data_IF_771004191662
#
_entry.id   IF_771004191662
#
_cell.length_a   1.000
_cell.length_b   1.000
_cell.length_c   1.000
_cell.angle_alpha   90.00
_cell.angle_beta   90.00
_cell.angle_gamma   90.00
#
_symmetry.space_group_name_H-M   'P 1'
#
loop_
_entity.id
_entity.type
_entity.pdbx_description
1 polymer ?
#
# COMPACT_ATOMS: atom_id res chain seq x y z
N UNK A 1 1.74 46.44 2.90
CA UNK A 1 1.25 46.62 4.34
C UNK A 1 2.38 45.63 5.10
N UNK A 2 3.38 46.01 5.65
CA UNK A 2 4.42 45.12 6.30
C UNK A 2 3.95 45.10 7.82
N UNK A 3 3.26 43.52 8.29
CA UNK A 3 3.32 43.32 9.57
C UNK A 3 4.35 43.43 10.31
N UNK A 4 5.04 44.26 11.45
CA UNK A 4 5.80 44.43 12.29
C UNK A 4 5.86 43.23 13.31
N UNK A 5 5.66 42.41 13.52
CA UNK A 5 5.47 41.00 14.90
C UNK A 5 7.09 41.96 15.85
N UNK A 6 6.45 42.89 16.64
CA UNK A 6 7.35 43.00 17.75
C UNK A 6 7.53 41.93 18.85
N UNK A 7 8.65 40.92 18.52
CA UNK A 7 8.84 39.94 19.57
C UNK A 7 8.79 40.72 21.32
N UNK A 8 8.33 40.35 22.17
CA UNK A 8 8.45 40.81 23.29
C UNK A 8 8.96 39.81 24.09
N UNK A 9 10.37 39.89 24.40
CA UNK A 9 11.05 38.62 24.87
C UNK A 9 10.66 38.63 26.14
N UNK A 10 9.95 38.23 26.50
CA UNK A 10 9.91 37.72 28.24
C UNK A 10 10.53 36.79 28.59
N UNK A 11 11.55 37.28 29.49
CA UNK A 11 12.87 37.05 30.46
C UNK A 11 12.08 36.21 31.12
N UNK A 12 12.15 34.70 30.82
CA UNK A 12 12.09 33.29 31.41
C UNK A 12 12.36 33.48 32.55
N UNK A 13 12.04 32.94 33.96
CA UNK A 13 12.59 33.15 35.29
C UNK A 13 13.43 32.05 35.18
N UNK A 14 14.91 32.00 35.59
CA UNK A 14 15.54 30.62 35.73
C UNK A 14 14.96 29.52 36.43
N UNK A 15 14.70 28.15 35.82
CA UNK A 15 13.95 27.07 35.88
C UNK A 15 15.07 26.85 37.40
N UNK A 16 14.91 26.37 38.73
CA UNK A 16 15.36 25.66 39.86
C UNK A 16 15.91 24.66 39.10
N UNK A 17 17.38 23.91 40.08
CA UNK A 17 17.76 22.75 40.01
C UNK A 17 17.16 21.57 40.45
N UNK A 18 16.00 21.98 40.70
CA UNK A 18 14.99 20.71 41.85
C UNK A 18 14.24 21.05 40.35
N UNK A 19 13.58 21.49 39.45
CA UNK A 19 12.87 21.18 38.76
C UNK A 19 13.37 20.70 37.71
N UNK A 20 14.25 20.89 37.36
CA UNK A 20 15.27 20.25 36.34
C UNK A 20 15.90 18.55 36.45
N UNK A 21 16.26 18.36 37.64
CA UNK A 21 16.23 17.00 38.42
C UNK A 21 14.71 16.30 38.48
N UNK A 22 13.56 17.10 38.52
CA UNK A 22 12.36 16.38 38.61
C UNK A 22 12.10 16.11 36.98
N UNK A 23 11.95 17.16 36.35
CA UNK A 23 12.04 16.76 34.48
C UNK A 23 12.85 15.83 34.00
N UNK A 24 14.00 15.46 34.84
CA UNK A 24 14.86 14.46 34.56
C UNK A 24 14.23 12.86 35.03
N UNK A 25 14.15 12.97 35.90
CA UNK A 25 13.43 12.12 36.41
C UNK A 25 12.23 11.49 36.04
N UNK A 26 11.06 12.35 36.00
CA UNK A 26 9.94 12.45 34.92
C UNK A 26 10.18 11.73 34.01
N UNK A 27 11.33 12.06 32.89
CA UNK A 27 11.83 11.22 31.76
C UNK A 27 12.13 10.58 31.51
N UNK A 28 12.97 9.93 32.18
CA UNK A 28 13.39 8.43 32.58
C UNK A 28 12.40 7.81 32.80
N UNK A 29 11.48 7.74 34.02
CA UNK A 29 10.54 7.22 34.32
C UNK A 29 9.43 7.07 32.97
N UNK A 30 9.32 7.94 32.24
CA UNK A 30 8.73 7.99 31.09
C UNK A 30 9.17 7.48 30.07
N UNK A 31 10.46 7.56 29.52
CA UNK A 31 11.35 6.60 29.19
C UNK A 31 11.87 5.26 28.97
N UNK A 32 10.97 4.62 30.74
CA UNK A 32 10.87 3.45 30.85
C UNK A 32 9.62 2.62 30.36
N UNK A 33 9.54 2.58 29.09
CA UNK A 33 9.21 2.18 27.97
C UNK A 33 7.53 1.45 28.72
N UNK A 34 6.28 2.13 28.78
CA UNK A 34 4.93 1.47 28.55
C UNK A 34 5.07 0.75 27.63
N UNK A 35 4.59 -0.64 27.57
CA UNK A 35 4.25 -1.85 26.90
C UNK A 35 2.81 -1.34 26.54
N UNK A 36 2.71 -0.43 25.11
CA UNK A 36 1.79 -0.14 24.22
C UNK A 36 1.05 -1.29 24.45
N UNK A 37 -0.01 -1.63 25.08
CA UNK A 37 -1.08 -2.93 24.96
C UNK A 37 -2.19 -2.71 24.10
N UNK A 38 -2.59 -1.35 23.49
CA UNK A 38 -3.01 -1.33 22.04
C UNK A 38 -2.71 -2.02 20.94
N UNK A 39 -1.45 -1.30 20.73
CA UNK A 39 -0.40 -1.87 19.42
C UNK A 39 -0.57 -3.25 19.84
N UNK A 40 -0.35 -3.77 20.46
CA UNK A 40 -0.16 -5.49 21.04
C UNK A 40 -1.56 -6.19 20.42
N UNK A 41 -2.88 -5.38 21.00
CA UNK A 41 -3.91 -5.86 20.78
C UNK A 41 -4.70 -5.25 18.97
N UNK A 42 -3.68 -4.87 18.50
CA UNK A 42 -3.85 -4.45 16.84
C UNK A 42 -3.15 -5.22 16.28
N UNK A 43 -1.88 -6.04 16.54
CA UNK A 43 -1.28 -6.57 16.15
C UNK A 43 -2.17 -8.01 16.14
N UNK A 44 -2.38 -8.74 16.93
CA UNK A 44 -3.48 -9.58 17.38
C UNK A 44 -4.74 -9.82 16.57
N UNK A 45 -5.16 -8.96 16.53
CA UNK A 45 -6.83 -8.75 15.88
C UNK A 45 -6.37 -8.98 14.56
N UNK A 46 -5.38 -8.24 13.85
CA UNK A 46 -4.91 -8.46 12.54
C UNK A 46 -4.22 -9.96 12.50
N UNK A 47 -3.45 -10.33 13.28
CA UNK A 47 -3.34 -11.80 12.84
C UNK A 47 -4.56 -12.82 13.00
N UNK A 48 -4.81 -12.59 13.97
CA UNK A 48 -6.31 -13.34 14.24
C UNK A 48 -7.10 -13.46 12.97
N UNK A 49 -7.52 -12.39 12.62
CA UNK A 49 -8.04 -12.78 11.36
C UNK A 49 -7.64 -13.09 10.24
N UNK A 50 -6.43 -12.75 9.89
CA UNK A 50 -5.54 -13.08 8.22
C UNK A 50 -5.45 -15.00 8.27
N UNK A 51 -5.24 -15.31 9.97
CA UNK A 51 -4.91 -17.13 10.44
C UNK A 51 -6.71 -17.45 10.03
N UNK A 52 -7.56 -16.82 10.53
CA UNK A 52 -9.01 -17.85 10.29
C UNK A 52 -9.34 -17.41 8.82
N UNK A 53 -8.90 -16.49 8.04
CA UNK A 53 -9.32 -15.93 6.32
C UNK A 53 -8.50 -17.43 5.48
N UNK A 54 -6.60 -17.56 6.28
CA UNK A 54 -6.48 -18.65 5.56
C UNK A 54 -6.83 -19.47 5.77
N UNK A 55 -7.05 -19.77 7.14
CA UNK A 55 -7.79 -21.38 7.30
C UNK A 55 -9.09 -21.92 6.63
N UNK A 56 -9.82 -20.75 6.47
CA UNK A 56 -10.52 -20.49 6.04
C UNK A 56 -11.36 -21.56 4.31
N UNK A 57 -10.31 -20.18 3.70
CA UNK A 57 -10.04 -20.07 1.96
C UNK A 57 -9.17 -21.60 1.97
N UNK A 58 -8.15 -22.00 2.83
CA UNK A 58 -7.58 -23.46 2.38
C UNK A 58 -7.97 -24.68 3.03
N UNK A 59 -9.30 -24.47 3.85
CA UNK A 59 -9.96 -25.28 4.36
C UNK A 59 -9.20 -26.45 5.68
N UNK A 60 -8.40 -25.93 6.18
CA UNK A 60 -6.99 -26.67 6.41
C UNK A 60 -6.59 -25.51 7.78
N UNK A 61 -6.08 -25.80 8.76
CA UNK A 61 -5.29 -25.18 10.00
C UNK A 61 -3.89 -25.40 9.74
N UNK A 62 -2.73 -24.57 9.24
CA UNK A 62 -1.44 -24.59 9.11
C UNK A 62 -0.72 -24.22 10.45
N UNK A 63 0.03 -24.48 11.20
CA UNK A 63 0.65 -23.87 12.23
C UNK A 63 1.39 -23.50 11.65
N UNK A 64 2.25 -23.53 11.00
CA UNK A 64 3.44 -22.95 10.43
C UNK A 64 3.14 -21.30 9.51
N UNK A 65 2.13 -21.86 8.85
CA UNK A 65 1.32 -20.35 8.23
C UNK A 65 1.07 -19.54 9.68
N UNK A 66 -0.11 -19.79 10.93
CA UNK A 66 -0.17 -19.11 11.50
C UNK A 66 1.11 -18.20 12.28
N UNK A 67 2.25 -18.87 12.99
CA UNK A 67 2.84 -18.69 13.47
C UNK A 67 3.91 -17.28 12.76
N UNK A 68 3.94 -17.73 11.20
CA UNK A 68 4.36 -16.33 10.44
C UNK A 68 3.12 -15.03 10.44
N UNK A 69 1.98 -15.35 10.27
CA UNK A 69 0.91 -14.14 10.39
C UNK A 69 0.89 -13.79 11.90
N UNK A 70 1.11 -14.15 12.76
CA UNK A 70 1.41 -13.66 14.47
C UNK A 70 2.36 -12.81 14.45
N UNK A 71 4.12 -12.75 13.76
CA UNK A 71 5.12 -12.15 13.84
C UNK A 71 4.99 -11.42 12.84
N UNK A 72 3.89 -11.22 11.67
CA UNK A 72 3.85 -10.28 10.58
C UNK A 72 3.83 -9.17 11.33
N UNK A 73 2.42 -8.88 11.37
CA UNK A 73 2.46 -7.46 11.75
C UNK A 73 3.40 -6.67 12.59
N UNK A 74 3.75 -7.28 13.67
CA UNK A 74 4.85 -6.62 14.30
C UNK A 74 6.02 -6.40 13.40
N UNK A 75 6.32 -7.42 12.63
CA UNK A 75 7.62 -6.99 11.89
C UNK A 75 7.47 -5.98 10.69
N UNK A 76 6.23 -6.05 10.17
CA UNK A 76 5.90 -4.55 9.14
C UNK A 76 5.66 -3.36 10.02
N UNK A 77 5.52 -3.19 11.38
CA UNK A 77 5.09 -2.17 11.75
C UNK A 77 6.52 -2.17 12.38
N UNK A 78 7.28 -2.98 13.00
CA UNK A 78 8.48 -2.40 13.11
C UNK A 78 9.15 -2.16 12.52
N UNK A 79 9.41 -2.45 11.33
CA UNK A 79 10.07 -1.78 9.60
C UNK A 79 9.50 -0.49 9.15
N UNK A 80 8.46 -0.27 9.57
CA UNK A 80 8.06 1.08 9.13
C UNK A 80 8.24 1.89 10.44
N UNK A 81 8.49 1.59 11.38
CA UNK A 81 8.92 2.36 12.75
C UNK A 81 10.23 3.00 12.35
N UNK A 82 10.96 1.84 11.97
CA UNK A 82 12.08 2.05 11.24
C UNK A 82 12.51 3.02 10.67
N UNK A 83 12.10 2.84 9.38
CA UNK A 83 11.64 3.93 8.40
C UNK A 83 11.61 5.30 9.03
N UNK A 84 10.50 5.51 9.37
CA UNK A 84 9.48 6.96 9.69
C UNK A 84 10.95 7.31 10.76
N UNK A 85 11.38 6.64 12.14
CA UNK A 85 12.82 7.06 12.25
C UNK A 85 13.57 7.65 11.86
N UNK A 86 14.22 7.03 10.94
CA UNK A 86 15.06 7.47 10.03
C UNK A 86 15.00 8.45 8.83
N UNK A 87 13.59 8.78 9.00
CA UNK A 87 13.40 9.96 8.23
C UNK A 87 12.82 11.16 9.05
N UNK A 88 12.98 10.90 10.21
CA UNK A 88 12.44 11.92 11.44
C UNK A 88 10.52 11.89 11.50
N UNK A 89 10.08 11.01 11.01
CA UNK A 89 8.94 11.99 10.46
C UNK A 89 7.76 11.36 11.70
N UNK A 90 6.69 11.96 11.65
CA UNK A 90 5.88 11.71 12.78
C UNK A 90 5.25 10.48 13.14
N UNK A 91 5.58 9.52 13.91
CA UNK A 91 5.18 8.19 13.71
C UNK A 91 3.63 8.20 14.41
N UNK A 92 2.98 7.04 13.67
CA UNK A 92 1.49 6.60 14.35
C UNK A 92 1.13 5.10 13.56
N UNK A 93 0.39 4.06 14.76
CA UNK A 93 0.25 2.62 13.84
C UNK A 93 -0.03 2.46 12.47
N UNK A 94 -1.08 3.30 11.78
CA UNK A 94 -1.15 3.21 10.56
C UNK A 94 -0.25 3.21 9.31
N UNK A 95 0.72 4.66 9.48
CA UNK A 95 1.65 5.04 8.86
C UNK A 95 2.64 4.00 8.61
N UNK A 96 3.52 3.71 10.18
CA UNK A 96 4.50 2.84 10.16
C UNK A 96 3.73 1.32 9.75
N UNK A 97 3.07 0.86 9.53
CA UNK A 97 1.79 -0.32 9.11
C UNK A 97 2.18 -0.10 7.54
N UNK A 98 1.85 1.12 7.15
CA UNK A 98 2.03 0.64 5.38
C UNK A 98 3.49 0.56 4.83
N UNK A 99 4.18 2.19 5.67
CA UNK A 99 5.52 1.65 5.26
C UNK A 99 6.53 0.57 5.61
N UNK A 100 6.03 -0.20 6.71
CA UNK A 100 6.71 -1.57 6.83
C UNK A 100 6.55 -2.42 5.60
N UNK A 101 5.14 -2.24 5.29
CA UNK A 101 4.61 -3.58 4.21
C UNK A 101 5.56 -3.30 2.92
N UNK A 102 5.28 -1.50 2.58
CA UNK A 102 5.95 -1.37 1.09
C UNK A 102 7.46 -1.45 1.46
N UNK A 103 8.14 -1.36 2.56
CA UNK A 103 9.39 -1.37 2.91
C UNK A 103 10.17 -3.32 2.35
N UNK A 104 9.21 -3.79 3.11
CA UNK A 104 9.85 -5.49 3.65
C UNK A 104 9.07 -6.30 2.19
N UNK A 105 8.03 -5.63 1.42
CA UNK A 105 7.43 -6.14 0.00
C UNK A 105 8.55 -5.56 -0.95
N UNK A 106 9.17 -4.62 -0.59
CA UNK A 106 10.03 -4.10 -2.03
C UNK A 106 11.95 -5.17 -1.54
N UNK A 107 11.67 -4.94 -0.74
CA UNK A 107 13.14 -5.90 0.29
C UNK A 107 13.01 -7.44 -0.59
N UNK A 108 11.98 -7.68 0.46
CA UNK A 108 11.84 -9.38 -0.49
C UNK A 108 11.67 -9.38 -1.56
N UNK A 109 11.25 -8.67 -2.55
CA UNK A 109 11.21 -8.46 -3.96
C UNK A 109 12.06 -8.46 -4.56
N UNK A 110 13.09 -7.43 -4.10
CA UNK A 110 14.63 -6.93 -4.78
C UNK A 110 15.30 -8.76 -4.28
N UNK A 111 15.55 -8.98 -3.10
CA UNK A 111 15.94 -10.49 -2.91
C UNK A 111 15.38 -11.11 -3.90
N UNK A 112 14.28 -11.61 -4.44
CA UNK A 112 13.92 -12.70 -5.11
C UNK A 112 14.68 -12.32 -6.80
N UNK A 113 14.99 -11.17 -6.97
CA UNK A 113 15.55 -10.65 -8.18
C UNK A 113 16.54 -10.79 -8.22
N UNK A 114 17.83 -11.02 -7.45
CA UNK A 114 18.96 -10.57 -7.01
C UNK A 114 19.73 -11.64 -6.42
N UNK A 115 19.30 -12.70 -5.32
CA UNK A 115 19.46 -13.40 -4.57
C UNK A 115 19.01 -14.92 -5.13
N UNK A 116 19.74 -15.92 -5.69
CA UNK A 116 19.28 -17.30 -5.62
C UNK A 116 19.34 -18.14 -4.97
N UNK A 117 18.38 -17.81 -3.62
CA UNK A 117 18.49 -17.94 -2.16
C UNK A 117 17.30 -18.51 -2.05
N UNK A 118 16.49 -19.01 -1.13
CA UNK A 118 15.43 -19.35 -0.40
C UNK A 118 14.60 -18.44 0.40
N UNK A 119 13.64 -17.99 -0.01
CA UNK A 119 12.61 -16.44 0.88
C UNK A 119 13.05 -16.51 2.38
N UNK A 120 13.07 -18.19 2.96
CA UNK A 120 13.43 -18.19 4.35
C UNK A 120 14.70 -17.56 4.72
N UNK A 121 15.80 -17.89 4.02
CA UNK A 121 17.25 -16.86 4.67
C UNK A 121 16.45 -15.38 4.58
N UNK A 122 15.67 -14.67 3.56
CA UNK A 122 15.48 -13.14 3.76
C UNK A 122 14.84 -12.84 4.90
N UNK A 123 13.87 -13.73 5.16
CA UNK A 123 12.83 -13.42 5.97
C UNK A 123 13.70 -13.55 7.78
N UNK A 124 14.37 -14.48 8.02
CA UNK A 124 15.24 -14.82 8.91
C UNK A 124 16.30 -13.24 9.14
N UNK A 125 17.17 -12.90 7.84
CA UNK A 125 17.97 -11.79 7.90
C UNK A 125 16.74 -10.51 8.35
N UNK A 126 15.41 -10.77 7.65
CA UNK A 126 14.62 -9.46 7.70
C UNK A 126 14.25 -9.71 10.00
N UNK A 127 14.05 -10.38 9.71
CA UNK A 127 13.32 -10.93 11.38
C UNK A 127 15.17 -10.21 12.35
N UNK A 128 16.38 -10.64 11.93
CA UNK A 128 17.49 -10.03 12.92
C UNK A 128 17.43 -8.53 12.71
N UNK A 129 17.42 -8.21 11.29
CA UNK A 129 17.58 -6.54 11.22
C UNK A 129 16.58 -6.02 11.68
N UNK A 130 15.15 -6.57 11.83
CA UNK A 130 14.14 -5.98 13.08
C UNK A 130 14.32 -5.36 13.90
N UNK A 131 14.96 -6.95 14.22
CA UNK A 131 14.79 -7.24 16.05
C UNK A 131 16.31 -6.26 16.84
N UNK A 132 17.41 -6.02 15.92
CA UNK A 132 18.79 -5.67 16.14
C UNK A 132 18.76 -4.23 16.26
N UNK A 133 17.87 -3.72 15.24
CA UNK A 133 17.98 -2.01 14.91
C UNK A 133 17.20 -1.40 16.40
N UNK A 134 16.61 -1.63 17.26
CA UNK A 134 15.88 -1.03 18.60
C UNK A 134 17.14 -0.69 19.46
N UNK A 135 18.30 -0.55 19.23
CA UNK A 135 19.21 0.62 20.16
C UNK A 135 19.16 1.77 19.08
N UNK A 136 19.51 1.88 18.30
CA UNK A 136 20.00 3.15 17.09
C UNK A 136 18.61 4.06 17.28
N UNK A 137 17.23 3.48 17.14
CA UNK A 137 15.94 4.89 17.63
C UNK A 137 15.63 5.12 18.89
N UNK A 138 16.60 4.98 19.60
CA UNK A 138 15.96 5.78 21.07
C UNK A 138 15.15 6.94 21.13
N UNK A 139 15.67 8.19 20.25
CA UNK A 139 15.11 8.95 20.45
C UNK A 139 14.45 9.21 19.43
N UNK A 140 13.65 8.72 19.04
CA UNK A 140 12.40 8.54 17.85
C UNK A 140 10.79 7.97 18.69
N UNK A 141 10.29 8.54 19.81
CA UNK A 141 9.37 8.11 19.95
C UNK A 141 7.63 8.35 19.54
N UNK A 142 7.33 7.22 18.95
CA UNK A 142 6.12 7.06 18.56
C UNK A 142 5.03 7.12 19.27
N UNK A 143 3.65 7.69 18.30
CA UNK A 143 2.56 8.37 19.25
C UNK A 143 1.53 7.10 20.05
N UNK A 144 1.81 7.12 21.13
CA UNK A 144 0.97 5.60 21.20
C UNK A 144 -0.26 5.33 21.19
N UNK A 145 -0.63 4.36 20.61
CA UNK A 145 -1.41 3.42 20.06
C UNK A 145 -3.10 4.27 20.56
N UNK A 146 -3.61 4.94 20.03
CA UNK A 146 -5.17 5.67 20.27
C UNK A 146 -6.13 4.58 20.50
N UNK A 147 -7.24 4.53 21.02
CA UNK A 147 -8.47 3.97 21.02
C UNK A 147 -9.36 3.89 19.52
N UNK A 148 -8.95 5.08 18.77
CA UNK A 148 -9.28 5.77 17.58
C UNK A 148 -8.67 4.69 16.30
N UNK A 149 -7.65 4.63 16.71
CA UNK A 149 -6.69 4.02 16.01
C UNK A 149 -6.76 2.15 15.93
N UNK A 150 -7.03 1.59 17.37
CA UNK A 150 -7.42 0.24 17.51
C UNK A 150 -8.85 -0.02 16.73
N UNK A 151 -9.78 1.11 16.73
CA UNK A 151 -10.61 1.05 15.92
C UNK A 151 -10.91 0.97 14.80
N UNK A 152 -9.90 1.70 13.77
CA UNK A 152 -9.64 1.94 12.16
C UNK A 152 -9.43 0.31 11.98
N UNK A 153 -8.35 -0.26 12.88
CA UNK A 153 -7.70 -1.54 12.51
C UNK A 153 -9.10 -2.69 12.09
N UNK A 154 -9.99 -2.46 13.50
CA UNK A 154 -11.19 -3.62 13.42
C UNK A 154 -12.07 -3.01 12.82
N UNK A 155 -12.32 -2.01 12.19
CA UNK A 155 -13.07 -1.58 11.17
C UNK A 155 -12.76 -1.64 9.83
N UNK A 156 -11.10 -1.82 9.45
CA UNK A 156 -10.54 -1.73 8.36
C UNK A 156 -10.39 -3.45 8.03
N UNK A 157 -10.46 -4.60 9.17
CA UNK A 157 -10.57 -6.45 9.01
C UNK A 157 -11.69 -6.60 8.86
N UNK A 158 -13.15 -5.36 9.46
CA UNK A 158 -14.63 -5.86 8.85
C UNK A 158 -14.78 -5.71 7.87
N UNK A 159 -14.35 -4.39 6.78
CA UNK A 159 -14.66 -4.27 6.01
C UNK A 159 -13.96 -4.80 4.75
N UNK A 160 -12.78 -5.52 5.17
CA UNK A 160 -12.20 -6.34 4.48
C UNK A 160 -12.51 -7.62 4.12
N UNK A 161 -12.89 -8.06 5.33
CA UNK A 161 -13.19 -9.33 5.44
C UNK A 161 -14.98 -9.33 4.51
N UNK A 162 -15.99 -8.53 4.61
CA UNK A 162 -17.22 -8.14 3.30
C UNK A 162 -16.93 -7.77 2.38
N UNK A 163 -15.79 -7.16 1.74
CA UNK A 163 -15.29 -6.74 0.48
C UNK A 163 -14.72 -8.21 0.00
N UNK A 164 -14.00 -8.88 0.74
CA UNK A 164 -13.44 -10.33 0.11
C UNK A 164 -14.29 -11.48 0.24
N UNK A 165 -15.58 -11.92 0.73
CA UNK A 165 -16.07 -12.49 1.32
C UNK A 165 -16.31 -14.07 0.50
N UNK A 166 -16.37 -13.73 -1.26
CA UNK A 166 -16.68 -14.23 -2.09
C UNK A 166 -15.32 -15.18 -2.17
N UNK A 167 -13.97 -14.47 -1.59
CA UNK A 167 -13.04 -15.66 -1.44
C UNK A 167 -12.85 -16.94 -0.09
N UNK A 168 -13.50 -16.45 0.32
CA UNK A 168 -13.78 -17.56 1.85
C UNK A 168 -13.98 -18.74 1.39
N UNK A 169 -14.36 -19.27 0.44
CA UNK A 169 -15.06 -20.64 0.16
C UNK A 169 -14.68 -20.39 -1.37
N UNK A 170 -13.23 -20.30 -2.06
CA UNK A 170 -12.95 -19.98 -3.45
C UNK A 170 -13.67 -20.81 -4.33
N UNK A 171 -13.95 -22.42 -4.23
CA UNK A 171 -14.40 -23.23 -5.05
C UNK A 171 -15.83 -23.96 -4.54
N UNK A 172 -16.68 -24.00 -5.15
CA UNK A 172 -17.70 -24.59 -5.45
C UNK A 172 -18.06 -25.87 -6.05
N UNK A 173 -17.90 -27.33 -5.75
CA UNK A 173 -18.34 -28.70 -6.43
C UNK A 173 -19.42 -28.77 -7.08
N UNK A 174 -19.81 -28.89 -8.32
CA UNK A 174 -21.34 -28.74 -8.74
C UNK A 174 -21.07 -30.65 -9.63
N UNK A 175 -22.19 -31.08 -9.95
CA UNK A 175 -22.67 -32.51 -10.23
C UNK A 175 -21.74 -32.73 -11.39
N UNK A 176 -21.13 -32.13 -12.22
CA UNK A 176 -20.03 -31.82 -13.13
C UNK A 176 -18.75 -31.51 -13.31
N UNK A 177 -18.41 -30.60 -12.54
CA UNK A 177 -17.23 -30.35 -11.75
C UNK A 177 -16.82 -29.18 -10.92
N UNK A 178 -15.95 -28.20 -10.81
CA UNK A 178 -15.41 -27.35 -9.82
C UNK A 178 -16.03 -25.88 -10.61
N UNK A 179 -16.41 -25.09 -9.61
CA UNK A 179 -16.66 -23.77 -10.24
C UNK A 179 -15.31 -22.98 -9.21
N UNK A 180 -14.92 -22.13 -9.91
CA UNK A 180 -13.85 -21.02 -8.89
C UNK A 180 -14.65 -19.90 -9.09
N UNK A 181 -15.19 -19.53 -7.92
CA UNK A 181 -15.94 -17.90 -7.69
C UNK A 181 -15.00 -16.79 -7.98
N UNK A 182 -13.17 -16.93 -7.62
CA UNK A 182 -12.67 -15.73 -7.89
C UNK A 182 -12.59 -15.43 -9.19
N UNK A 183 -12.35 -14.26 -10.21
CA UNK A 183 -11.72 -14.03 -11.55
C UNK A 183 -10.37 -14.78 -11.85
N UNK A 184 -10.82 -15.13 -13.49
CA UNK A 184 -9.83 -16.10 -13.38
C UNK A 184 -8.36 -15.72 -13.28
N UNK A 185 -8.24 -14.15 -13.20
CA UNK A 185 -6.59 -14.15 -13.08
C UNK A 185 -5.96 -14.67 -11.87
N UNK A 186 -6.91 -14.72 -10.97
CA UNK A 186 -6.22 -15.41 -9.38
C UNK A 186 -5.40 -16.72 -10.02
N UNK A 187 -5.43 -17.21 -11.19
CA UNK A 187 -4.61 -18.71 -11.06
C UNK A 187 -3.38 -17.82 -12.07
N UNK A 188 -2.85 -15.94 -12.77
CA UNK A 188 -2.18 -15.98 -13.16
C UNK A 188 -1.80 -15.71 -11.65
N UNK A 189 -2.08 -14.88 -10.96
CA UNK A 189 -1.29 -14.43 -9.74
C UNK A 189 -0.86 -15.66 -9.37
N UNK A 190 -1.36 -16.85 -8.72
CA UNK A 190 -1.31 -17.91 -8.11
C UNK A 190 0.34 -18.53 -9.12
N UNK A 191 0.27 -18.07 -10.15
CA UNK A 191 1.18 -18.88 -11.14
C UNK A 191 2.73 -17.83 -10.39
N UNK A 192 2.17 -16.25 -10.47
CA UNK A 192 3.32 -15.66 -9.72
C UNK A 192 4.11 -15.96 -8.42
N UNK A 193 3.17 -16.01 -7.79
CA UNK A 193 3.55 -16.76 -5.78
C UNK A 193 4.32 -18.03 -6.36
N UNK A 194 3.47 -19.54 -7.21
CA UNK A 194 4.59 -20.24 -7.14
C UNK A 194 5.76 -20.33 -7.83
N UNK A 195 6.06 -19.60 -9.02
CA UNK A 195 7.33 -19.02 -9.30
C UNK A 195 8.44 -18.79 -8.28
N UNK A 196 7.96 -17.63 -7.53
CA UNK A 196 8.69 -16.95 -6.23
C UNK A 196 8.86 -17.74 -5.31
N UNK A 197 8.42 -18.72 -4.89
CA UNK A 197 8.71 -19.67 -3.80
C UNK A 197 10.20 -20.51 -3.93
N UNK A 198 10.34 -21.06 -5.54
CA UNK A 198 11.61 -21.83 -6.03
C UNK A 198 12.90 -20.67 -5.05
N UNK A 199 14.01 -21.71 -5.30
CA UNK A 199 15.03 -20.58 -5.07
C UNK A 199 15.92 -20.06 -6.15
N UNK A 200 15.40 -20.33 -7.12
CA UNK A 200 15.87 -19.39 -8.76
C UNK A 200 15.52 -18.02 -8.10
N UNK A 201 16.25 -17.08 -9.03
CA UNK A 201 15.90 -15.97 -9.14
C UNK A 201 14.66 -15.20 -10.07
N UNK A 202 14.42 -13.86 -10.40
CA UNK A 202 13.28 -13.82 -11.18
C UNK A 202 13.92 -13.69 -12.25
N UNK A 203 15.17 -12.87 -12.71
CA UNK A 203 15.81 -12.95 -13.53
C UNK A 203 16.08 -14.15 -14.25
N UNK A 204 16.57 -15.28 -13.73
CA UNK A 204 16.50 -16.49 -13.96
C UNK A 204 15.05 -17.07 -14.67
N UNK A 205 14.23 -17.31 -14.05
CA UNK A 205 12.97 -17.82 -14.48
C UNK A 205 12.35 -17.13 -15.67
N UNK A 206 12.73 -15.74 -16.09
CA UNK A 206 12.53 -15.02 -16.97
C UNK A 206 10.32 -14.50 -16.90
N UNK A 207 10.17 -14.36 -17.80
CA UNK A 207 8.56 -13.75 -18.08
C UNK A 207 7.45 -15.12 -17.94
N UNK A 208 6.75 -14.84 -16.79
CA UNK A 208 5.78 -16.06 -16.39
C UNK A 208 4.83 -16.04 -17.60
N UNK A 209 4.41 -15.32 -18.37
CA UNK A 209 3.73 -15.39 -19.29
C UNK A 209 4.08 -15.90 -20.80
N UNK A 210 5.35 -15.23 -21.14
CA UNK A 210 5.60 -15.27 -22.62
C UNK A 210 7.38 -15.60 -22.11
N UNK A 211 7.46 -17.17 -22.89
CA UNK A 211 8.37 -17.97 -22.47
C UNK A 211 9.64 -17.53 -23.15
N UNK A 212 10.78 -17.14 -22.55
CA UNK A 212 11.84 -16.85 -23.26
C UNK A 212 11.93 -14.91 -23.13
N UNK A 213 11.16 -14.23 -22.83
CA UNK A 213 10.92 -13.02 -22.44
C UNK A 213 11.52 -12.49 -20.58
N UNK A 214 12.14 -11.59 -21.15
CA UNK A 214 12.60 -11.60 -18.94
C UNK A 214 11.79 -11.00 -18.35
N UNK A 215 12.11 -11.23 -17.38
CA UNK A 215 10.86 -11.11 -15.93
C UNK A 215 10.75 -9.52 -15.93
N UNK A 216 9.57 -9.09 -16.80
CA UNK A 216 9.36 -7.77 -16.39
C UNK A 216 8.62 -7.08 -14.79
N UNK A 217 9.67 -6.35 -14.50
CA UNK A 217 9.65 -5.79 -12.99
C UNK A 217 8.59 -5.15 -12.74
N UNK A 218 7.40 -5.39 -12.71
CA UNK A 218 5.91 -4.62 -12.21
C UNK A 218 5.20 -5.53 -11.64
N UNK A 219 4.46 -5.10 -10.15
CA UNK A 219 3.25 -5.73 -9.56
C UNK A 219 4.49 -6.51 -8.78
N UNK A 220 5.27 -7.22 -8.53
CA UNK A 220 6.07 -8.45 -7.95
C UNK A 220 5.76 -8.24 -6.67
N UNK A 221 6.12 -5.95 -5.82
CA UNK A 221 6.15 -6.60 -4.54
C UNK A 221 5.05 -6.76 -3.83
N UNK A 222 3.77 -6.83 -4.74
CA UNK A 222 2.43 -6.89 -4.09
C UNK A 222 2.17 -8.62 -3.88
N UNK A 223 3.16 -9.60 -4.08
CA UNK A 223 3.42 -10.86 -3.65
C UNK A 223 3.75 -11.49 -2.93
N UNK A 224 5.11 -10.79 -2.49
CA UNK A 224 6.39 -10.98 -2.01
C UNK A 224 6.19 -11.54 -0.72
N UNK A 225 4.89 -10.34 0.17
CA UNK A 225 4.63 -11.30 1.59
C UNK A 225 3.62 -12.50 1.27
N UNK A 226 2.54 -13.04 0.42
CA UNK A 226 2.15 -14.18 0.22
C UNK A 226 3.30 -15.11 -0.52
N UNK A 227 3.76 -15.18 -1.04
CA UNK A 227 5.07 -15.97 -1.51
C UNK A 227 5.62 -16.15 -0.13
N UNK A 228 6.47 -15.51 0.42
CA UNK A 228 6.86 -15.59 2.18
C UNK A 228 6.07 -16.63 2.65
N UNK A 229 4.70 -16.63 2.73
CA UNK A 229 3.61 -17.79 3.44
C UNK A 229 3.50 -18.54 2.85
N UNK A 230 3.49 -18.74 1.34
CA UNK A 230 3.21 -19.88 0.96
C UNK A 230 4.50 -20.91 1.01
N UNK A 231 5.87 -20.38 1.03
CA UNK A 231 6.63 -20.91 1.59
C UNK A 231 6.79 -21.32 2.83
N UNK A 232 6.95 -20.38 3.46
CA UNK A 232 6.77 -20.52 5.53
C UNK A 232 5.86 -21.91 5.58
N UNK A 233 4.82 -21.88 4.99
CA UNK A 233 2.87 -22.45 5.18
C UNK A 233 3.38 -23.77 4.46
N UNK A 234 4.14 -24.01 3.35
CA UNK A 234 4.20 -25.06 2.60
C UNK A 234 2.88 -24.90 1.82
N UNK A 235 1.94 -23.97 1.68
CA UNK A 235 0.57 -23.65 1.06
C UNK A 235 0.84 -23.74 -0.67
N UNK A 236 -0.28 -24.31 -0.85
CA UNK A 236 -0.52 -23.87 -2.70
C UNK A 236 -0.59 -22.13 -2.29
N UNK A 237 -0.06 -22.06 -3.66
CA UNK A 237 0.10 -20.34 -4.40
C UNK A 237 -1.29 -19.48 -3.57
N UNK A 238 -2.52 -20.47 -4.82
CA UNK A 238 -4.08 -20.72 -4.59
C UNK A 238 -3.93 -19.94 -3.60
N UNK A 239 -4.09 -20.70 -2.69
CA UNK A 239 -4.57 -20.20 -1.01
C UNK A 239 -4.03 -19.19 -0.53
N UNK A 240 -3.11 -19.13 -0.54
CA UNK A 240 -2.05 -17.57 -0.06
C UNK A 240 -2.34 -16.24 -1.03
N UNK A 241 -3.04 -16.69 -2.27
CA UNK A 241 -3.36 -15.67 -3.02
C UNK A 241 -4.93 -14.82 -2.35
N UNK A 242 -5.74 -16.02 -2.80
CA UNK A 242 -7.51 -16.12 -1.90
C UNK A 242 -7.67 -15.50 -0.38
N UNK A 243 -6.49 -16.27 0.22
CA UNK A 243 -6.87 -16.32 1.42
C UNK A 243 -5.98 -15.51 2.72
N UNK A 244 -5.29 -14.71 1.41
CA UNK A 244 -3.94 -13.46 2.63
C UNK A 244 -4.10 -12.67 1.55
N UNK A 245 -3.46 -12.63 0.25
CA UNK A 245 -3.00 -11.16 -0.49
C UNK A 245 -4.31 -10.60 -0.77
N UNK A 246 -5.49 -10.78 -1.37
CA UNK A 246 -6.22 -10.22 -1.67
C UNK A 246 -7.15 -9.54 -0.39
N UNK A 247 -7.79 -10.42 0.75
CA UNK A 247 -8.37 -9.58 2.19
C UNK A 247 -6.92 -8.99 2.48
N UNK A 248 -6.03 -9.12 2.93
CA UNK A 248 -4.91 -8.21 2.88
C UNK A 248 -4.08 -6.99 2.22
N UNK A 249 -4.80 -7.26 1.47
CA UNK A 249 -5.22 -5.68 0.43
C UNK A 249 -5.96 -4.83 0.95
N UNK A 250 -6.70 -5.17 1.12
CA UNK A 250 -8.44 -4.76 1.26
C UNK A 250 -7.75 -3.74 2.51
N UNK A 251 -7.50 -4.63 3.72
CA UNK A 251 -7.17 -4.00 4.81
C UNK A 251 -6.24 -3.50 4.61
N UNK A 252 -5.14 -3.03 3.60
CA UNK A 252 -3.83 -1.96 3.87
C UNK A 252 -5.17 -0.93 3.05
N UNK A 253 -5.74 -1.03 2.07
CA UNK A 253 -6.62 0.49 1.67
C UNK A 253 -7.22 0.79 2.71
N UNK A 254 -8.09 0.03 4.05
CA UNK A 254 -8.71 0.99 4.64
C UNK A 254 -7.35 1.54 5.88
N UNK A 255 -6.55 1.14 6.33
CA UNK A 255 -5.51 1.78 7.25
C UNK A 255 -4.86 3.13 6.24
N UNK A 256 -5.09 3.40 5.15
CA UNK A 256 -4.61 3.77 4.31
C UNK A 256 -5.32 5.44 3.79
N UNK A 257 -6.72 5.02 3.82
CA UNK A 257 -7.53 5.85 4.08
C UNK A 257 -7.90 6.55 5.29
N UNK A 258 -7.52 5.95 6.79
CA UNK A 258 -7.52 6.08 7.72
C UNK A 258 -6.28 6.90 7.79
N UNK A 259 -4.97 6.47 7.72
CA UNK A 259 -3.68 7.50 7.06
C UNK A 259 -3.86 8.91 6.64
N UNK A 260 -4.38 8.62 6.05
CA UNK A 260 -4.19 9.85 4.93
C UNK A 260 -5.18 10.96 5.57
N UNK A 261 -6.88 11.04 5.80
CA UNK A 261 -7.62 11.24 6.88
C UNK A 261 -7.01 12.20 7.96
N UNK A 262 -6.08 10.98 8.64
CA UNK A 262 -5.56 11.47 9.99
C UNK A 262 -4.63 12.46 9.63
N UNK A 263 -3.82 12.44 8.79
CA UNK A 263 -3.04 13.28 8.48
C UNK A 263 -3.35 14.75 8.01
N UNK A 264 -4.34 14.69 7.51
CA UNK A 264 -4.82 16.06 7.07
C UNK A 264 -5.70 16.54 8.18
N UNK A 265 -6.69 16.11 8.73
CA UNK A 265 -7.26 16.56 9.67
C UNK A 265 -7.63 15.86 10.69
N UNK A 266 -6.34 15.35 11.58
CA UNK A 266 -6.97 14.27 12.47
C UNK A 266 -7.40 13.31 12.84
N UNK A 267 -7.33 12.60 13.63
CA UNK A 267 -7.90 11.10 13.88
C UNK A 267 -9.55 10.69 13.53
N UNK A 268 -10.42 11.72 13.62
CA UNK A 268 -12.09 11.90 13.61
C UNK A 268 -11.96 11.70 11.50
N UNK A 269 -11.56 12.44 10.68
CA UNK A 269 -11.09 12.89 9.76
C UNK A 269 -10.39 11.32 9.16
N UNK A 270 -9.95 10.80 9.40
CA UNK A 270 -9.07 9.40 9.52
C UNK A 270 -10.43 8.62 9.43
N UNK A 271 -11.07 8.21 10.26
CA UNK A 271 -12.40 7.19 10.30
C UNK A 271 -13.61 7.81 9.78
N UNK A 272 -13.44 8.96 8.75
CA UNK A 272 -14.50 9.58 8.54
C UNK A 272 -14.32 8.78 6.84
N UNK A 273 -12.53 8.79 6.40
CA UNK A 273 -12.40 8.52 5.57
C UNK A 273 -12.09 7.47 5.04
N UNK A 274 -11.45 6.35 6.14
CA UNK A 274 -11.86 4.88 6.04
C UNK A 274 -13.40 4.24 5.42
N UNK A 275 -14.51 5.40 6.46
CA UNK A 275 -15.92 4.63 6.05
C UNK A 275 -16.24 4.32 4.75
N UNK A 276 -15.83 6.18 4.49
CA UNK A 276 -16.30 6.31 3.32
C UNK A 276 -15.76 5.66 1.87
N UNK A 277 -14.33 5.24 2.39
CA UNK A 277 -13.57 4.23 1.02
C UNK A 277 -14.75 2.77 0.99
N UNK A 278 -15.28 2.52 2.24
CA UNK A 278 -16.08 0.83 2.00
C UNK A 278 -17.10 1.19 1.93
N UNK A 279 -17.97 2.39 2.26
CA UNK A 279 -19.34 2.50 2.37
C UNK A 279 -20.15 3.18 0.73
N UNK A 280 -18.86 4.08 0.49
CA UNK A 280 -19.41 5.02 -0.77
C UNK A 280 -19.63 4.17 -1.81
N UNK A 281 -21.04 3.87 -2.33
CA UNK A 281 -20.88 3.36 -3.51
C UNK A 281 -20.12 3.73 -4.88
N UNK A 282 -19.36 2.91 -5.63
CA UNK A 282 -18.36 3.25 -6.51
C UNK A 282 -19.33 3.65 -7.63
N UNK A 283 -18.44 4.14 -8.81
CA UNK A 283 -19.17 4.59 -9.66
C UNK A 283 -20.15 3.90 -10.52
N UNK A 284 -19.96 2.92 -10.65
CA UNK A 284 -21.24 1.61 -11.33
C UNK A 284 -22.03 1.26 -10.80
N UNK A 285 -22.10 1.66 -9.47
CA UNK A 285 -23.12 1.30 -8.48
C UNK A 285 -24.08 2.99 -8.44
N UNK A 286 -23.40 3.96 -8.65
CA UNK A 286 -23.62 5.53 -8.44
C UNK A 286 -24.56 5.59 -10.24
N UNK A 287 -24.69 6.83 -10.56
CA UNK A 287 -25.26 6.89 -12.09
C UNK A 287 -24.33 6.54 -13.56
N UNK A 288 -23.16 6.03 -13.62
CA UNK A 288 -22.85 5.59 -14.44
C UNK A 288 -23.52 4.34 -14.94
N UNK A 289 -23.48 3.28 -13.34
CA UNK A 289 -24.92 2.18 -14.05
C UNK A 289 -23.64 1.05 -14.94
N UNK A 290 -22.44 1.26 -15.43
CA UNK A 290 -21.83 -0.01 -16.30
C UNK A 290 -20.56 -0.51 -15.33
N UNK A 291 -20.37 -2.33 -15.32
CA UNK A 291 -20.17 -2.80 -13.84
C UNK A 291 -18.61 -2.71 -14.15
N UNK A 292 -18.06 -2.43 -15.15
CA UNK A 292 -16.78 -2.00 -16.02
C UNK A 292 -16.03 -0.98 -15.37
N UNK A 293 -17.26 0.30 -15.17
CA UNK A 293 -16.13 1.56 -14.11
C UNK A 293 -16.17 0.99 -12.59
N UNK A 294 -16.53 0.33 -12.02
CA UNK A 294 -16.46 -0.47 -10.84
C UNK A 294 -15.23 -0.57 -9.79
N UNK A 295 -14.97 0.42 -9.54
CA UNK A 295 -13.80 0.52 -8.66
C UNK A 295 -13.72 -0.86 -8.18
N UNK A 296 -14.36 -1.60 -6.90
CA UNK A 296 -14.93 -2.57 -6.08
C UNK A 296 -14.30 -3.89 -7.38
N UNK A 297 -15.24 -3.67 -8.43
CA UNK A 297 -14.89 -4.84 -9.50
C UNK A 297 -13.63 -4.88 -10.28
N UNK A 298 -12.92 -3.74 -10.19
CA UNK A 298 -11.85 -3.56 -11.04
C UNK A 298 -10.65 -4.11 -9.82
N UNK A 299 -10.57 -3.79 -8.25
CA UNK A 299 -9.37 -4.17 -7.23
C UNK A 299 -9.80 -5.58 -6.75
N UNK A 300 -11.10 -6.58 -7.33
CA UNK A 300 -11.04 -7.93 -7.47
C UNK A 300 -10.83 -8.47 -8.44
N UNK A 301 -11.27 -7.87 -9.12
CA UNK A 301 -10.27 -9.30 -10.88
C UNK A 301 -8.89 -8.87 -10.28
N UNK A 302 -8.27 -7.25 -9.65
CA UNK A 302 -7.04 -7.01 -9.45
C UNK A 302 -6.23 -6.39 -8.59
N UNK A 303 -6.49 -7.60 -6.68
CA UNK A 303 -6.10 -7.07 -5.51
C UNK A 303 -4.85 -6.23 -5.94
N UNK A 304 -3.72 -6.12 -6.39
CA UNK A 304 -2.50 -5.40 -6.55
C UNK A 304 -3.03 -4.15 -6.66
N UNK A 305 -3.66 -3.84 -7.02
CA UNK A 305 -4.34 -2.26 -6.90
C UNK A 305 -4.44 -2.11 -5.76
N UNK A 306 -4.65 -2.57 -4.50
CA UNK A 306 -5.36 -2.49 -3.26
C UNK A 306 -3.92 -1.91 -2.68
N UNK A 307 -2.99 -3.03 -2.63
CA UNK A 307 -1.57 -2.44 -2.09
C UNK A 307 -0.77 -1.24 -3.01
N UNK A 308 -1.31 -0.76 -4.25
CA UNK A 308 -0.90 0.21 -5.02
C UNK A 308 -1.26 1.41 -4.51
N UNK A 309 -2.56 1.58 -4.37
CA UNK A 309 -3.24 2.62 -4.00
C UNK A 309 -3.04 3.00 -2.43
N UNK A 310 -2.92 1.94 -1.67
CA UNK A 310 -2.54 2.08 -0.32
C UNK A 310 -0.67 2.70 -0.33
N UNK A 311 -0.20 2.08 -1.07
CA UNK A 311 1.24 2.95 -1.25
C UNK A 311 1.22 4.28 -1.08
N UNK A 312 0.51 4.76 -2.64
CA UNK A 312 0.42 6.20 -3.25
C UNK A 312 -0.05 6.98 -2.22
N UNK A 313 -1.41 6.53 -1.29
CA UNK A 313 -1.39 7.08 0.13
C UNK A 313 -0.60 7.17 0.85
N UNK A 314 0.09 6.35 0.89
CA UNK A 314 1.66 6.81 1.97
C UNK A 314 2.62 7.42 1.24
N UNK A 315 2.85 7.51 0.33
CA UNK A 315 3.33 9.04 -0.41
C UNK A 315 2.67 10.12 -0.41
N UNK A 316 1.36 10.29 -0.38
CA UNK A 316 1.10 11.44 -0.52
C UNK A 316 0.96 11.69 1.45
N UNK A 317 0.79 11.02 1.95
CA UNK A 317 1.19 11.90 3.47
C UNK A 317 2.86 12.56 3.69
N UNK A 318 3.48 11.55 3.28
CA UNK A 318 4.81 12.32 3.34
C UNK A 318 4.82 13.29 2.06
N UNK A 319 4.79 13.92 1.00
CA UNK A 319 4.74 15.03 0.58
C UNK A 319 4.09 15.77 1.33
N UNK A 320 2.65 16.10 1.73
CA UNK A 320 1.72 16.89 2.64
C UNK A 320 2.50 17.58 3.75
N UNK A 321 2.96 16.35 4.78
CA UNK A 321 3.90 16.39 5.68
C UNK A 321 4.96 17.47 5.13
N UNK A 322 6.48 17.37 4.45
CA UNK A 322 6.99 18.16 4.07
C UNK A 322 7.02 18.99 3.70
N UNK A 323 5.66 19.63 2.37
CA UNK A 323 5.08 20.48 2.73
C UNK A 323 4.64 21.58 3.43
N UNK A 324 3.58 20.90 4.51
CA UNK A 324 3.88 21.33 6.15
C UNK A 324 4.90 22.29 6.94
N UNK A 325 5.89 21.45 6.89
CA UNK A 325 6.99 21.46 7.64
C UNK A 325 8.38 22.26 7.07
N UNK A 326 8.06 22.52 5.63
CA UNK A 326 9.47 22.61 4.81
C UNK A 326 10.58 21.42 4.78
N UNK A 327 10.07 20.86 4.25
CA UNK A 327 11.23 19.79 4.67
C UNK A 327 10.86 18.68 3.47
N UNK A 328 12.67 19.26 3.01
CA UNK A 328 12.23 18.75 1.36
C UNK A 328 12.92 17.14 1.05
N UNK A 329 13.12 16.54 2.44
CA UNK A 329 13.26 15.49 2.62
C UNK A 329 12.10 14.78 2.59
N UNK A 330 11.36 14.86 3.45
CA UNK A 330 10.00 14.03 3.32
C UNK A 330 9.41 14.36 2.16
N UNK A 331 9.21 15.37 1.28
CA UNK A 331 8.40 15.63 -0.84
C UNK A 331 9.98 14.34 -1.35
N UNK A 332 10.95 14.62 -0.78
CA UNK A 332 11.89 13.20 -2.04
C UNK A 332 11.65 11.93 -1.37
N UNK A 333 11.43 11.82 -0.29
CA UNK A 333 10.70 10.37 -0.19
C UNK A 333 9.40 9.79 -0.35
N UNK A 334 8.59 11.23 -0.17
CA UNK A 334 7.36 10.72 -1.00
C UNK A 334 7.27 10.96 -2.55
N UNK A 335 8.10 10.99 -3.36
CA UNK A 335 8.53 10.73 -4.84
C UNK A 335 9.01 9.48 -4.86
N UNK A 336 9.62 9.17 -4.16
CA UNK A 336 10.65 8.02 -4.09
C UNK A 336 10.05 6.48 -3.92
N UNK A 337 8.56 6.69 -2.74
CA UNK A 337 7.46 6.40 -2.44
C UNK A 337 6.40 5.85 -3.32
N UNK A 338 6.28 7.32 -3.99
CA UNK A 338 5.36 7.36 -5.40
C UNK A 338 5.86 6.56 -6.25
N UNK A 339 7.08 6.38 -6.78
CA UNK A 339 7.85 5.38 -7.98
C UNK A 339 7.38 4.25 -7.36
N UNK A 340 7.75 3.41 -6.19
CA UNK A 340 7.84 2.40 -5.91
C UNK A 340 6.62 1.98 -6.39
N UNK A 341 5.31 2.81 -6.02
CA UNK A 341 4.16 2.39 -6.54
C UNK A 341 3.78 1.24 -7.88
N UNK A 342 4.94 1.54 -8.68
CA UNK A 342 4.75 1.08 -9.93
C UNK A 342 5.57 -0.65 -9.80
N UNK A 343 5.90 -1.35 -8.26
CA UNK A 343 6.25 -2.48 -8.39
C UNK A 343 5.46 -3.26 -7.56
N UNK A 344 4.30 -2.21 -7.10
CA UNK A 344 2.78 -2.94 -6.41
C UNK A 344 1.25 -3.02 -7.49
N UNK A 345 1.29 -2.05 -8.62
CA UNK A 345 0.69 -1.96 -9.64
C UNK A 345 1.17 -0.74 -10.05
N UNK A 346 1.12 -1.10 -11.59
CA UNK A 346 2.17 -0.43 -12.60
C UNK A 346 0.32 0.75 -13.23
N UNK A 347 -0.87 0.17 -13.10
CA UNK A 347 -1.62 0.59 -13.58
C UNK A 347 -2.00 2.00 -12.32
N UNK A 348 -1.84 1.66 -11.53
CA UNK A 348 -1.97 2.61 -10.56
C UNK A 348 -0.94 4.00 -10.04
N UNK A 349 0.56 3.61 -10.62
CA UNK A 349 1.55 4.19 -10.76
C UNK A 349 1.17 5.10 -11.98
N UNK A 350 1.01 4.93 -13.39
CA UNK A 350 0.41 5.80 -14.21
C UNK A 350 -0.85 6.72 -13.70
N UNK A 351 -1.25 6.09 -13.02
CA UNK A 351 -2.50 7.34 -12.39
C UNK A 351 -2.25 8.21 -11.68
N UNK A 352 -1.73 7.89 -10.51
CA UNK A 352 -1.28 8.32 -9.00
C UNK A 352 0.08 9.21 -8.92
N UNK A 353 1.23 8.89 -10.28
CA UNK A 353 2.07 9.33 -10.01
C UNK A 353 2.70 10.79 -10.25
N UNK A 354 1.96 11.09 -11.69
CA UNK A 354 1.84 12.30 -12.46
C UNK A 354 1.45 13.23 -11.62
N UNK A 355 0.60 13.14 -10.60
CA UNK A 355 -0.58 13.56 -9.70
C UNK A 355 0.64 13.88 -8.57
N UNK A 356 1.31 13.10 -8.01
CA UNK A 356 2.36 12.72 -6.96
C UNK A 356 3.56 13.62 -7.43
N UNK A 357 3.72 13.59 -8.36
CA UNK A 357 5.26 14.53 -8.90
C UNK A 357 4.86 16.00 -8.81
N UNK A 358 3.61 16.22 -9.44
CA UNK A 358 3.37 17.26 -9.77
C UNK A 358 3.00 18.15 -8.17
N UNK A 359 1.95 17.38 -7.82
CA UNK A 359 2.14 18.07 -6.08
C UNK A 359 3.41 18.24 -5.48
N UNK A 360 4.23 17.59 -5.58
CA UNK A 360 6.09 17.74 -5.16
C UNK A 360 6.44 18.77 -5.49
N UNK A 361 6.07 18.90 -6.93
CA UNK A 361 6.61 20.04 -7.38
C UNK A 361 6.39 21.37 -6.93
N UNK A 362 4.78 21.69 -7.04
CA UNK A 362 4.16 22.51 -6.21
C UNK A 362 4.43 22.41 -4.46
N UNK A 363 4.55 21.39 -3.77
CA UNK A 363 4.86 21.51 -2.34
C UNK A 363 6.40 22.54 -2.55
N UNK A 364 7.03 22.20 -3.13
CA UNK A 364 8.90 22.50 -2.83
C UNK A 364 8.93 23.98 -2.06
N UNK A 365 9.73 23.45 -1.39
CA UNK A 365 10.45 25.41 -0.96
C UNK A 365 11.48 25.98 -1.63
N UNK A 366 11.41 27.03 -2.35
CA UNK A 366 10.37 28.10 -2.08
C UNK A 366 9.68 28.31 -3.06
N UNK A 367 8.16 28.59 -2.69
CA UNK A 367 7.22 28.79 -3.52
C UNK A 367 7.17 29.88 -4.99
N UNK A 368 7.96 29.47 -6.10
CA UNK A 368 7.96 30.36 -6.70
C UNK A 368 7.56 30.39 -8.19
N UNK A 369 7.19 31.23 -9.24
CA UNK A 369 6.12 31.19 -10.26
C UNK A 369 7.34 30.14 -11.33
N UNK A 370 8.88 30.08 -10.63
CA UNK A 370 9.19 28.89 -11.61
C UNK A 370 8.28 27.01 -11.23
N UNK A 371 8.12 27.03 -10.39
CA UNK A 371 7.34 25.98 -10.02
C UNK A 371 6.29 25.48 -11.46
N UNK A 372 5.64 26.25 -11.85
CA UNK A 372 4.90 26.25 -13.05
C UNK A 372 5.32 25.83 -14.20
N UNK A 373 6.48 26.23 -14.48
CA UNK A 373 6.96 26.12 -15.38
C UNK A 373 8.09 24.90 -15.92
N UNK A 374 8.14 24.55 -14.31
CA UNK A 374 8.98 23.11 -14.49
C UNK A 374 7.68 22.07 -14.54
N UNK A 375 6.59 22.29 -13.91
CA UNK A 375 5.32 21.33 -14.01
C UNK A 375 5.04 21.21 -15.54
N UNK A 376 4.74 22.90 -16.72
CA UNK A 376 4.37 22.61 -17.66
C UNK A 376 5.65 21.77 -18.57
N UNK A 377 6.88 22.07 -18.45
CA UNK A 377 8.10 21.65 -18.67
C UNK A 377 8.12 20.04 -18.57
N UNK A 378 7.46 19.42 -17.21
CA UNK A 378 7.20 17.92 -17.31
C UNK A 378 6.21 17.02 -17.83
N UNK A 379 5.32 18.32 -17.95
CA UNK A 379 4.05 17.69 -18.98
C UNK A 379 4.55 17.66 -20.47
N UNK A 380 4.91 18.45 -20.72
CA UNK A 380 5.61 18.60 -22.17
C UNK A 380 6.23 17.74 -22.74
N UNK A 381 7.21 17.30 -21.64
CA UNK A 381 8.48 16.28 -21.59
C UNK A 381 7.23 14.61 -21.87
N UNK A 382 6.69 14.71 -21.31
CA UNK A 382 5.83 13.26 -21.10
C UNK A 382 5.27 12.82 -22.19
N UNK A 383 4.43 14.52 -23.00
CA UNK A 383 3.98 14.19 -23.89
C UNK A 383 5.03 13.75 -25.08
N UNK A 384 5.75 14.20 -24.83
CA UNK A 384 7.07 13.73 -25.94
C UNK A 384 7.98 12.57 -25.94
N UNK A 385 7.64 12.13 -24.61
CA UNK A 385 8.23 10.92 -24.24
C UNK A 385 7.40 9.49 -24.99
N UNK A 386 6.02 9.79 -24.78
CA UNK A 386 4.93 9.08 -24.97
C UNK A 386 5.29 9.21 -26.95
N UNK A 387 4.80 9.81 -27.28
CA UNK A 387 5.41 9.81 -29.14
C UNK A 387 6.98 9.03 -28.84
N UNK A 388 7.66 9.46 -28.45
CA UNK A 388 9.12 8.54 -29.23
C UNK A 388 8.56 7.40 -28.35
N UNK A 389 8.05 6.48 -27.58
CA UNK A 389 7.59 5.33 -26.97
C UNK A 389 6.86 4.90 -27.65
N UNK A 390 6.14 5.21 -28.61
CA UNK A 390 5.31 4.91 -29.64
C UNK A 390 6.17 4.53 -30.95
N UNK A 391 7.20 5.75 -31.46
CA UNK A 391 7.79 5.35 -32.56
C UNK A 391 9.51 4.09 -32.81
N UNK A 392 9.47 4.06 -30.82
CA UNK A 392 10.40 2.52 -30.70
C UNK A 392 9.77 1.47 -30.03
N UNK A 393 8.38 1.37 -30.43
CA UNK A 393 7.04 0.37 -29.89
C UNK A 393 7.81 0.37 -28.60
N UNK A 394 7.96 0.83 -27.52
CA UNK A 394 8.35 0.39 -25.82
C UNK A 394 7.13 0.51 -25.56
N UNK A 395 6.26 -0.54 -25.34
CA UNK A 395 4.88 -0.45 -24.86
C UNK A 395 3.75 -0.65 -25.41
N UNK A 396 2.56 -0.36 -24.99
CA UNK A 396 1.16 -0.61 -25.76
C UNK A 396 1.70 1.50 -27.00
N UNK A 397 1.10 1.21 -27.93
CA UNK A 397 1.23 2.08 -28.59
C UNK A 397 -0.13 3.19 -28.78
N UNK A 398 0.17 4.18 -27.84
CA UNK A 398 -0.47 5.51 -27.43
C UNK A 398 -0.95 6.82 -28.39
N UNK A 399 -1.84 6.98 -28.90
CA UNK A 399 -2.21 7.81 -30.07
C UNK A 399 -2.78 8.51 -29.46
N UNK A 400 -2.93 9.99 -28.92
CA UNK A 400 -3.99 11.05 -28.94
C UNK A 400 -5.08 11.54 -30.63
N UNK A 401 -5.30 10.41 -31.04
CA UNK A 401 -5.57 11.02 -32.57
C UNK A 401 -7.56 10.26 -32.71
N UNK A 402 -7.71 9.84 -31.28
CA UNK A 402 -9.44 9.61 -30.82
C UNK A 402 -9.30 8.58 -31.96
N UNK A 403 -8.49 7.81 -32.64
CA UNK A 403 -8.80 6.40 -33.57
C UNK A 403 -9.49 5.45 -33.21
N UNK A 404 -9.15 5.14 -31.75
CA UNK A 404 -9.94 3.77 -30.68
C UNK A 404 -10.83 4.38 -30.26
N UNK A 405 -11.10 5.66 -30.59
CA UNK A 405 -12.69 6.01 -29.87
C UNK A 405 -13.75 5.36 -30.31
N UNK A 406 -14.34 5.25 -31.85
CA UNK A 406 -14.86 4.26 -32.09
C UNK A 406 -15.62 2.58 -31.96
N UNK A 407 -13.71 2.18 -31.86
CA UNK A 407 -14.06 0.60 -31.61
C UNK A 407 -14.32 0.66 -30.13
N UNK A 408 -13.73 1.14 -28.90
CA UNK A 408 -13.59 1.76 -27.53
C UNK A 408 -15.29 2.08 -26.95
N UNK A 409 -16.04 2.82 -28.26
CA UNK A 409 -17.42 2.95 -28.11
C UNK A 409 -18.65 1.42 -28.49
N UNK A 410 -17.76 1.18 -29.59
CA UNK A 410 -18.29 -0.57 -29.83
C UNK A 410 -18.27 -1.77 -28.76
N UNK A 411 -17.13 -1.68 -28.20
CA UNK A 411 -16.96 -2.70 -27.18
C UNK A 411 -17.70 -2.19 -25.88
N UNK A 412 -17.91 -0.98 -25.42
CA UNK A 412 -18.43 -0.08 -24.41
C UNK A 412 -20.01 -0.81 -24.41
N UNK A 413 -20.60 -0.37 -25.90
CA UNK A 413 -22.25 -0.31 -26.43
C UNK A 413 -22.26 -2.01 -26.27
N UNK A 414 -21.33 -2.70 -26.42
CA UNK A 414 -21.99 -4.52 -26.69
C UNK A 414 -22.21 -4.78 -24.82
N UNK A 415 -20.93 -4.33 -24.08
CA UNK A 415 -20.90 -4.80 -22.90
C UNK A 415 -22.12 -3.81 -21.58
N UNK A 416 -22.77 -3.00 -22.23
CA UNK A 416 -23.58 -2.38 -21.99
C UNK A 416 -25.53 -2.74 -22.41
N UNK A 417 -25.10 -3.34 -23.20
CA UNK A 417 -26.41 -4.42 -23.92
C UNK A 417 -27.48 -4.92 -22.69
N UNK A 418 -28.12 -4.55 -22.41
CA UNK A 418 -29.28 -5.30 -21.19
C UNK A 418 -29.30 -4.21 -20.14
N UNK A 419 -28.46 -3.52 -20.24
CA UNK A 419 -28.35 -2.92 -19.29
C UNK A 419 -28.46 -1.50 -19.29
N UNK A 420 -29.22 -0.45 -17.81
CA UNK A 420 -30.17 0.80 -18.06
C UNK A 420 -29.39 1.98 -18.70
N UNK A 421 -27.33 1.40 -18.92
CA UNK A 421 -27.56 2.83 -19.63
C UNK A 421 -26.58 2.21 -21.19
N UNK A 422 -27.76 1.15 -21.94
CA UNK A 422 -27.36 1.04 -22.90
C UNK A 422 -27.59 2.28 -24.10
N UNK A 423 -28.67 3.13 -23.76
CA UNK A 423 -29.13 4.35 -24.17
C UNK A 423 -27.95 5.12 -24.49
N UNK A 424 -27.22 4.80 -23.60
CA UNK A 424 -25.88 6.54 -23.82
C UNK A 424 -24.79 5.77 -24.97
N UNK A 425 -24.80 4.55 -25.41
CA UNK A 425 -23.52 3.98 -26.09
C UNK A 425 -24.47 3.56 -27.51
N UNK A 426 -25.72 4.28 -27.95
CA UNK A 426 -26.36 4.18 -29.25
C UNK A 426 -25.69 5.20 -29.84
N UNK A 427 -24.86 4.84 -30.42
CA UNK A 427 -23.67 5.60 -31.57
C UNK A 427 -24.84 5.28 -33.02
#
# INVERSE_FOLDING_TARGET
MRFSFGICVLQMPAMSESEQATRESKNRQQAARTFDSRCLLACLAISTVLIAWLTLASGSFNLRSAVFLLVLPWVLLRAGGIVTAAVRLPSFFALDFLLGVATVSVGVMAWKIFVPFSLWIALIILLIAVAGIPRVLRDHQRDPVSALDLLCVIVSLVAATGWSQDLILPTRSVTDGIVFKPWKDFFIHATIVTRSVGDQTLLQVGNFEWKGFPAVIYNYASFSLASCLAKVGHLPAYDTVVGFWAPFGSLLIGLAGYAVGRAIWGQGAGMAALVGIFLIPDAAMLSVGHPYYGYFWLQHIAPGGLYGVAIAGTALILIMQGMRQGQRVWIVSGVVVGALVALFKVHIFAAAFPLLFAFAILAWPPRKRLQWLVLAGCVAGGLALLTLANDFHVGPDVHFDFSAVAWYWKVLAKLASGTRVESWYQV
#
